data_IF_987075406604
#
_entry.id   IF_987075406604
#
_cell.length_a   1.000
_cell.length_b   1.000
_cell.length_c   1.000
_cell.angle_alpha   90.00
_cell.angle_beta   90.00
_cell.angle_gamma   90.00
#
_symmetry.space_group_name_H-M   'P 1'
#
loop_
_entity.id
_entity.type
_entity.pdbx_description
1 polymer ?
#
# COMPACT_ATOMS: atom_id res chain seq x y z
N UNK A 1 23.81 -23.43 -25.07
CA UNK A 1 23.35 -24.11 -23.98
C UNK A 1 21.95 -23.42 -24.04
N UNK A 2 21.19 -23.71 -24.47
CA UNK A 2 19.51 -23.13 -24.10
C UNK A 2 19.05 -24.51 -22.51
N UNK A 3 18.23 -23.57 -21.58
CA UNK A 3 17.61 -23.58 -20.66
C UNK A 3 16.69 -22.47 -20.38
N UNK A 4 16.33 -22.40 -21.02
CA UNK A 4 14.93 -20.97 -20.26
C UNK A 4 14.11 -21.91 -19.29
N UNK A 5 14.43 -21.06 -18.32
CA UNK A 5 13.77 -21.62 -17.27
C UNK A 5 12.35 -19.89 -17.10
N UNK A 6 11.18 -21.18 -17.87
CA UNK A 6 10.30 -19.67 -17.39
C UNK A 6 9.49 -19.89 -16.13
N UNK A 7 10.32 -19.35 -14.97
CA UNK A 7 9.19 -19.06 -13.83
C UNK A 7 8.22 -18.14 -13.78
N UNK A 8 6.74 -18.66 -14.18
CA UNK A 8 5.69 -18.59 -13.79
C UNK A 8 5.61 -18.00 -12.37
N UNK A 9 6.06 -16.73 -12.09
CA UNK A 9 5.87 -16.12 -10.74
C UNK A 9 4.24 -16.18 -10.35
N UNK A 10 3.81 -17.03 -9.35
CA UNK A 10 2.60 -16.92 -8.99
C UNK A 10 2.25 -16.23 -8.56
N UNK A 11 2.25 -14.67 -8.80
CA UNK A 11 2.29 -13.49 -8.06
C UNK A 11 0.57 -13.12 -8.07
N UNK A 12 0.05 -12.75 -7.32
CA UNK A 12 -1.23 -11.91 -7.17
C UNK A 12 -1.43 -11.07 -8.31
N UNK A 13 -1.99 -10.30 -9.32
CA UNK A 13 -2.30 -9.82 -9.87
C UNK A 13 -3.05 -8.35 -9.47
N UNK A 14 -3.52 -8.58 -8.83
CA UNK A 14 -3.90 -6.95 -7.62
C UNK A 14 -4.99 -7.71 -6.27
N UNK A 15 -4.37 -7.23 -4.88
CA UNK A 15 -4.59 -7.30 -4.27
C UNK A 15 -5.41 -7.16 -3.78
N UNK A 16 -5.68 -5.72 -4.11
CA UNK A 16 -7.76 -5.48 -3.80
C UNK A 16 -8.77 -6.13 -4.17
N UNK A 17 -8.42 -7.28 -5.29
CA UNK A 17 -9.24 -8.22 -5.37
C UNK A 17 -9.80 -9.31 -4.27
N UNK A 18 -8.45 -9.61 -4.08
CA UNK A 18 -8.58 -10.63 -2.61
C UNK A 18 -9.31 -9.85 -1.34
N UNK A 19 -9.46 -8.63 -1.13
CA UNK A 19 -9.78 -8.00 0.19
C UNK A 19 -10.81 -7.51 -0.16
N UNK A 20 -11.58 -7.09 -1.37
CA UNK A 20 -12.73 -6.74 -1.52
C UNK A 20 -14.14 -6.75 -0.58
N UNK A 21 -14.00 -8.32 0.09
CA UNK A 21 -15.02 -8.34 1.07
C UNK A 21 -14.94 -7.48 2.34
N UNK A 22 -13.81 -6.79 2.45
CA UNK A 22 -13.59 -5.46 3.58
C UNK A 22 -14.59 -4.47 3.45
N UNK A 23 -15.63 -3.82 3.96
CA UNK A 23 -16.50 -3.16 3.04
C UNK A 23 -16.89 -2.54 4.53
N UNK A 24 -16.35 -0.86 4.71
CA UNK A 24 -16.43 0.02 5.79
C UNK A 24 -15.43 -1.15 6.83
N UNK A 25 -15.51 -0.18 7.94
CA UNK A 25 -14.52 -0.56 8.87
C UNK A 25 -15.26 0.03 10.13
N UNK A 26 -15.41 -1.05 11.50
CA UNK A 26 -16.15 -0.74 12.59
C UNK A 26 -14.83 -0.70 13.48
N UNK A 27 -13.80 -0.78 13.43
CA UNK A 27 -12.38 -0.94 14.06
C UNK A 27 -10.57 -0.20 13.84
N UNK A 28 -10.23 0.33 13.94
CA UNK A 28 -9.25 0.97 13.53
C UNK A 28 -8.18 1.25 15.10
N UNK A 29 -6.66 0.42 13.90
CA UNK A 29 -5.47 0.02 14.77
C UNK A 29 -4.75 1.72 14.54
N UNK A 30 -4.03 1.85 16.11
CA UNK A 30 -3.51 2.88 15.77
C UNK A 30 -1.87 2.49 15.88
N UNK A 31 -1.17 3.42 14.70
CA UNK A 31 0.18 3.04 14.10
C UNK A 31 1.08 3.78 15.26
N UNK A 32 1.81 2.91 15.87
CA UNK A 32 2.76 3.62 17.23
C UNK A 32 3.41 4.74 16.75
N UNK A 33 4.34 5.36 15.80
CA UNK A 33 4.77 5.56 15.47
C UNK A 33 4.75 7.23 14.76
N UNK A 34 3.35 7.10 13.51
CA UNK A 34 3.20 8.09 13.09
C UNK A 34 2.00 8.65 14.15
N UNK A 35 1.49 8.21 15.09
CA UNK A 35 -0.26 8.43 15.92
C UNK A 35 -0.90 8.29 15.12
N UNK A 36 -1.06 8.05 13.70
CA UNK A 36 -2.65 7.77 12.90
C UNK A 36 -2.90 6.46 12.55
N UNK A 37 -3.94 6.08 12.15
CA UNK A 37 -4.87 4.54 12.01
C UNK A 37 -5.05 4.25 11.08
N UNK A 38 -5.41 2.87 10.90
CA UNK A 38 -5.74 2.14 9.91
C UNK A 38 -6.59 1.53 9.92
N UNK A 39 -7.06 0.37 8.95
CA UNK A 39 -8.76 -0.11 9.74
C UNK A 39 -7.86 -1.61 9.68
N UNK A 40 -9.44 -2.43 9.62
CA UNK A 40 -9.17 -4.13 9.56
C UNK A 40 -8.65 -4.66 8.59
N UNK A 41 -9.30 -3.91 6.99
CA UNK A 41 -8.99 -4.08 6.07
C UNK A 41 -7.16 -4.20 5.83
N UNK A 42 -6.68 -3.28 6.06
CA UNK A 42 -5.37 -2.79 6.36
C UNK A 42 -4.50 -3.87 7.03
N UNK A 43 -4.74 -4.02 8.45
CA UNK A 43 -4.64 -4.98 9.66
C UNK A 43 -4.38 -6.44 9.10
N UNK A 44 -5.32 -6.67 8.40
CA UNK A 44 -5.49 -8.03 7.84
C UNK A 44 -3.82 -8.09 6.89
N UNK A 45 -4.25 -6.96 6.14
CA UNK A 45 -3.40 -6.97 4.87
C UNK A 45 -2.08 -7.37 5.04
N UNK A 46 -1.40 -6.51 6.40
CA UNK A 46 -0.48 -6.19 7.03
C UNK A 46 -0.10 -8.03 7.84
N UNK A 47 -0.92 -8.36 8.11
CA UNK A 47 -0.64 -9.70 8.71
C UNK A 47 -0.65 -10.65 7.86
N UNK A 48 -1.54 -10.87 7.11
CA UNK A 48 -1.81 -12.21 6.10
C UNK A 48 -0.84 -11.84 4.91
N UNK A 49 -0.29 -11.01 4.18
CA UNK A 49 0.32 -10.75 3.32
C UNK A 49 1.94 -10.11 3.58
N UNK A 50 2.14 -10.13 5.25
CA UNK A 50 3.48 -10.10 5.81
C UNK A 50 4.12 -8.21 5.10
N UNK A 51 3.10 -7.56 4.96
CA UNK A 51 3.57 -6.13 4.34
C UNK A 51 3.51 -4.86 5.61
N UNK A 52 3.89 -5.33 6.70
CA UNK A 52 3.46 -4.09 7.82
C UNK A 52 4.67 -2.94 7.48
N UNK A 53 5.57 -3.24 6.55
CA UNK A 53 6.47 -2.47 6.54
C UNK A 53 6.16 -1.69 5.63
N UNK A 54 5.36 -1.51 4.54
CA UNK A 54 4.71 -0.80 3.19
C UNK A 54 3.38 -0.03 4.80
N UNK A 55 3.03 -0.06 5.40
CA UNK A 55 2.12 0.39 6.44
C UNK A 55 2.77 1.16 7.13
N UNK A 56 3.91 1.01 7.77
CA UNK A 56 5.17 1.66 8.26
C UNK A 56 5.29 2.81 7.39
N UNK A 57 5.87 2.43 6.27
CA UNK A 57 6.16 3.65 5.43
C UNK A 57 5.33 4.71 4.88
N UNK A 58 3.59 4.62 5.05
CA UNK A 58 2.95 5.18 4.30
C UNK A 58 2.92 5.88 5.29
N UNK A 59 2.30 5.45 6.68
CA UNK A 59 2.12 5.77 8.12
C UNK A 59 2.82 7.08 8.37
N UNK A 60 4.26 6.64 8.56
CA UNK A 60 5.38 8.09 8.41
C UNK A 60 5.55 8.65 7.56
N UNK A 61 5.41 8.96 6.01
CA UNK A 61 5.41 9.64 5.29
C UNK A 61 4.30 10.44 5.32
N UNK A 62 3.24 9.88 5.13
CA UNK A 62 1.83 10.77 5.39
C UNK A 62 2.01 11.82 7.05
N UNK A 63 2.93 11.52 8.16
CA UNK A 63 2.75 11.94 9.61
C UNK A 63 4.17 13.23 8.94
N UNK A 64 5.17 12.91 8.29
CA UNK A 64 6.15 14.14 8.18
C UNK A 64 6.51 14.58 7.18
N UNK A 65 5.69 14.17 6.07
CA UNK A 65 6.49 14.93 4.78
C UNK A 65 4.96 15.80 4.98
N UNK A 66 5.61 16.94 4.64
CA UNK A 66 5.29 18.44 4.57
C UNK A 66 4.14 18.74 3.08
N UNK A 67 4.45 17.82 2.12
CA UNK A 67 3.95 17.59 0.83
C UNK A 67 2.49 16.69 1.04
N UNK A 68 2.27 16.03 1.55
CA UNK A 68 1.13 15.03 2.11
C UNK A 68 0.70 15.43 3.42
N UNK A 69 1.08 15.65 4.33
CA UNK A 69 0.13 16.48 5.46
C UNK A 69 -0.66 17.97 4.83
N UNK A 70 -0.64 18.36 3.85
CA UNK A 70 -1.45 19.31 3.24
C UNK A 70 -2.43 18.55 2.28
N UNK A 71 -2.95 17.48 2.00
CA UNK A 71 -3.65 16.80 1.45
C UNK A 71 -4.61 16.07 2.13
N UNK A 72 -6.15 15.79 1.50
CA UNK A 72 -6.98 15.68 2.95
C UNK A 72 -7.06 14.10 2.42
N UNK A 73 -6.70 14.04 1.00
CA UNK A 73 -7.01 12.85 0.63
C UNK A 73 -6.00 12.15 0.13
N UNK A 74 -5.52 10.95 0.09
CA UNK A 74 -4.11 10.19 -0.63
C UNK A 74 -4.43 9.11 -1.25
N UNK A 75 -4.06 8.54 -2.55
CA UNK A 75 -4.06 7.26 -2.82
C UNK A 75 -2.59 6.62 -2.97
N UNK A 76 -2.14 5.81 -2.44
CA UNK A 76 -1.16 5.15 -2.47
C UNK A 76 -1.06 3.71 -3.28
N UNK A 77 -0.29 3.65 -4.34
CA UNK A 77 -0.07 2.41 -5.22
C UNK A 77 1.43 1.67 -4.97
N UNK A 78 1.11 0.65 -4.61
CA UNK A 78 2.17 0.22 -4.60
C UNK A 78 2.51 -0.81 -6.24
N UNK A 79 3.36 -0.85 -7.06
CA UNK A 79 3.60 -1.66 -8.23
C UNK A 79 4.45 -2.35 -8.46
N UNK A 80 4.58 -3.47 -8.93
CA UNK A 80 5.56 -4.32 -9.29
C UNK A 80 6.25 -4.05 -10.29
N UNK A 81 7.72 -3.95 -10.55
CA UNK A 81 8.31 -3.61 -11.45
C UNK A 81 9.19 -4.60 -12.75
N UNK A 82 9.54 -5.14 -11.76
CA UNK A 82 10.68 -6.32 -12.40
C UNK A 82 11.19 -7.15 -10.59
N UNK A 83 11.45 -8.31 -11.27
CA UNK A 83 12.25 -9.18 -9.95
C UNK A 83 11.54 -8.73 -8.54
N UNK A 84 12.44 -8.00 -7.73
CA UNK A 84 11.46 -7.52 -6.34
C UNK A 84 11.63 -6.39 -5.84
N UNK A 85 11.37 -5.54 -7.35
CA UNK A 85 11.74 -4.43 -7.71
C UNK A 85 10.29 -3.54 -7.48
N UNK A 86 10.18 -2.39 -7.07
CA UNK A 86 8.60 -2.42 -6.42
C UNK A 86 8.80 -0.54 -7.15
N UNK A 87 7.51 0.34 -7.18
CA UNK A 87 7.39 1.56 -6.92
C UNK A 87 6.16 1.87 -6.43
N UNK A 88 6.72 2.35 -5.56
CA UNK A 88 5.73 3.33 -4.01
C UNK A 88 5.32 4.79 -4.84
N UNK A 89 3.93 4.89 -4.96
CA UNK A 89 3.69 5.87 -5.80
C UNK A 89 2.39 6.65 -4.84
N UNK A 90 2.50 8.17 -4.76
CA UNK A 90 1.44 8.78 -4.04
C UNK A 90 0.53 9.87 -4.89
N UNK A 91 -0.72 9.96 -5.20
CA UNK A 91 -1.13 11.22 -5.48
C UNK A 91 -2.59 11.48 -4.79
N UNK A 92 -2.97 12.61 -4.97
CA UNK A 92 -4.00 13.53 -4.17
C UNK A 92 -5.66 12.95 -4.65
N UNK A 93 -5.39 11.84 -5.15
CA UNK A 93 -6.47 11.19 -5.86
C UNK A 93 -6.95 12.24 -7.39
N UNK A 94 -6.62 13.44 -7.78
CA UNK A 94 -7.02 14.19 -9.04
C UNK A 94 -5.33 13.89 -9.94
N UNK A 95 -4.52 12.59 -9.85
CA UNK A 95 -3.56 12.68 -10.66
C UNK A 95 -2.52 13.44 -10.59
N UNK A 96 -2.35 14.37 -9.44
CA UNK A 96 -0.94 15.35 -9.33
C UNK A 96 -0.20 14.46 -8.22
N UNK A 97 0.68 14.16 -8.65
CA UNK A 97 2.17 13.25 -7.95
C UNK A 97 2.24 13.94 -6.85
N UNK A 98 2.25 13.39 -5.50
CA UNK A 98 2.84 13.88 -4.17
C UNK A 98 3.96 13.12 -3.86
N UNK A 99 4.04 11.96 -4.60
CA UNK A 99 5.56 11.10 -3.66
C UNK A 99 5.56 10.18 -4.43
N UNK A 100 7.45 9.67 -4.52
CA UNK A 100 7.50 8.37 -5.73
C UNK A 100 8.64 7.96 -5.00
N UNK A 101 8.69 7.05 -4.23
CA UNK A 101 9.96 5.87 -4.37
C UNK A 101 9.84 5.08 -4.93
N UNK A 102 11.39 4.47 -5.45
CA UNK A 102 11.70 3.26 -6.04
C UNK A 102 12.25 1.84 -4.73
N UNK A 103 11.19 0.91 -4.47
CA UNK A 103 11.81 0.23 -3.68
C UNK A 103 12.63 -1.09 -4.32
N UNK A 104 14.18 -0.95 -3.83
CA UNK A 104 15.01 -1.78 -4.80
C UNK A 104 14.89 -3.29 -4.37
N UNK A 105 14.41 -3.45 -3.72
CA UNK A 105 13.65 -5.20 -2.98
C UNK A 105 12.69 -5.01 -1.95
N UNK A 106 12.02 -5.68 -2.19
CA UNK A 106 10.74 -6.95 -1.47
C UNK A 106 9.76 -8.06 -1.92
N UNK A 107 10.05 -8.46 -0.52
CA UNK A 107 9.55 -10.22 -0.95
C UNK A 107 8.04 -9.82 -1.14
N UNK A 108 7.36 -8.57 -1.26
CA UNK A 108 5.86 -8.74 -1.45
C UNK A 108 5.06 -9.51 -3.05
N UNK A 109 4.07 -9.95 -2.44
CA UNK A 109 3.66 -11.26 -3.16
C UNK A 109 2.82 -10.51 -4.46
N UNK A 110 1.98 -9.59 -4.24
CA UNK A 110 1.30 -9.12 -5.27
C UNK A 110 1.65 -7.88 -6.22
N UNK A 111 1.32 -7.82 -7.06
CA UNK A 111 2.00 -7.24 -8.75
C UNK A 111 1.87 -5.54 -8.33
N UNK A 112 0.33 -5.46 -7.76
CA UNK A 112 -0.33 -4.32 -7.63
C UNK A 112 -1.17 -4.09 -6.04
N UNK A 113 -1.42 -3.28 -5.64
CA UNK A 113 -2.11 -3.01 -4.37
C UNK A 113 -2.26 -1.40 -4.22
N UNK A 114 -3.58 -1.04 -3.79
CA UNK A 114 -4.23 0.75 -3.84
C UNK A 114 -4.33 0.65 -2.39
N UNK A 115 -4.05 1.84 -1.74
CA UNK A 115 -4.56 1.85 -0.57
C UNK A 115 -4.94 3.29 -0.24
N UNK A 116 -5.81 3.91 0.65
CA UNK A 116 -6.24 5.57 0.39
C UNK A 116 -6.38 5.85 1.83
N UNK A 117 -5.71 7.04 1.99
CA UNK A 117 -5.64 8.17 3.14
C UNK A 117 -6.29 8.74 3.39
N UNK A 118 -7.78 9.13 4.32
CA UNK A 118 -8.12 9.90 4.56
C UNK A 118 -8.07 10.17 5.71
N UNK A 119 -8.51 11.59 6.33
CA UNK A 119 -9.40 12.04 7.84
C UNK A 119 -7.89 11.18 9.32
N UNK A 120 -6.75 10.70 8.75
CA UNK A 120 -5.79 10.70 9.51
C UNK A 120 -5.58 8.73 9.68
N UNK A 121 -6.67 8.13 8.68
CA UNK A 121 -6.99 6.86 8.47
C UNK A 121 -6.17 5.91 7.24
N UNK A 122 -5.45 5.23 7.38
CA UNK A 122 -5.58 4.41 6.48
C UNK A 122 -6.13 3.24 6.23
N UNK A 123 -6.66 3.25 4.81
CA UNK A 123 -7.74 2.26 4.47
C UNK A 123 -8.06 1.56 2.75
N UNK A 124 -8.12 0.43 2.73
CA UNK A 124 -8.65 -0.25 1.78
C UNK A 124 -9.68 0.78 0.93
N UNK A 125 -9.55 0.86 -0.59
CA UNK A 125 -10.70 1.56 -1.20
C UNK A 125 -12.12 1.14 -1.01
N UNK A 126 -12.40 -0.11 -0.96
CA UNK A 126 -13.39 -0.87 -0.24
C UNK A 126 -13.97 -0.21 0.90
N UNK A 127 -12.98 0.16 1.30
CA UNK A 127 -13.48 0.41 2.91
C UNK A 127 -14.28 1.83 2.93
N UNK A 128 -13.86 2.84 2.19
CA UNK A 128 -13.92 4.32 2.23
C UNK A 128 -16.13 4.01 1.81
#
# INVERSE_FOLDING_TARGET
>A
MNASSNGSSNRIPNLNQQLAHFTGSESYYRHMLSRLYYTEGVQYMAEHYRCYWLVDKILIEAALNKNLLKEDFQVWKLTWLREDVFELHCSDGNDRELFKEIIPYSDFVADYLTLWFSDGVLLLPSEY
#
